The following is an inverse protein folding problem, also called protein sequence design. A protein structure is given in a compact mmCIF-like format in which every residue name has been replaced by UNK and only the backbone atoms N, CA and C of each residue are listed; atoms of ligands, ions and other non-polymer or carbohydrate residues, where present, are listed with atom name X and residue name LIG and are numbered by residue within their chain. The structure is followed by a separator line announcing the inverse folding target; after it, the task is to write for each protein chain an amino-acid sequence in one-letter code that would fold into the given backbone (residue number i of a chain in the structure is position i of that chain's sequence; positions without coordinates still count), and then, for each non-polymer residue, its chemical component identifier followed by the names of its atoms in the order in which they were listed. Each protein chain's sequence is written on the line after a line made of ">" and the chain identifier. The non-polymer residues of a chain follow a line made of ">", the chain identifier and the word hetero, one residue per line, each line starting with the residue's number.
data_IF_310046187023
#
_entry.id   IF_310046187023
#
_cell.length_a   1.000
_cell.length_b   1.000
_cell.length_c   1.000
_cell.angle_alpha   90.00
_cell.angle_beta   90.00
_cell.angle_gamma   90.00
#
_symmetry.space_group_name_H-M   'P 1'
#
loop_
_entity.id
_entity.type
_entity.pdbx_description
1 polymer ?
#
# COMPACT_ATOMS: atom_id res chain seq x y z
N UNK A 1 9.35 -29.18 -11.38
CA UNK A 1 9.70 -30.04 -10.40
C UNK A 1 9.83 -28.77 -8.98
N UNK A 2 9.47 -28.88 -7.92
CA UNK A 2 9.50 -28.13 -6.99
C UNK A 2 10.67 -27.43 -6.42
N UNK A 3 11.00 -26.27 -6.34
CA UNK A 3 12.00 -25.40 -5.38
C UNK A 3 12.62 -26.30 -4.34
N UNK A 4 11.66 -26.59 -3.29
CA UNK A 4 11.90 -27.13 -2.08
C UNK A 4 12.37 -28.59 -2.11
N UNK A 5 11.79 -29.82 -3.21
CA UNK A 5 12.54 -31.18 -4.17
C UNK A 5 13.79 -30.73 -4.73
N UNK A 6 13.72 -29.75 -5.18
CA UNK A 6 15.41 -29.86 -5.79
C UNK A 6 16.28 -29.49 -5.05
N UNK A 7 16.18 -28.37 -4.29
CA UNK A 7 16.63 -28.15 -2.73
C UNK A 7 17.29 -29.73 -2.22
N UNK A 8 16.44 -29.97 -1.96
CA UNK A 8 16.33 -31.56 -1.09
C UNK A 8 17.29 -32.38 -1.86
N UNK A 9 17.13 -33.00 -2.76
CA UNK A 9 17.81 -33.95 -3.91
C UNK A 9 19.31 -33.13 -3.93
N UNK A 10 19.82 -31.78 -3.81
CA UNK A 10 20.98 -31.36 -3.82
C UNK A 10 21.59 -31.82 -2.63
N UNK A 11 20.70 -31.47 -1.72
CA UNK A 11 21.43 -31.79 -0.29
C UNK A 11 21.59 -32.91 -0.15
N UNK A 12 21.20 -34.18 -0.06
CA UNK A 12 20.49 -35.24 -0.34
C UNK A 12 21.88 -35.78 -1.07
N UNK A 13 22.34 -35.17 -2.37
CA UNK A 13 23.58 -35.71 -3.12
C UNK A 13 24.84 -34.88 -2.78
N UNK A 14 25.64 -33.76 -2.22
CA UNK A 14 25.85 -33.30 -1.28
C UNK A 14 26.47 -34.12 -0.22
N UNK A 15 25.48 -34.16 0.59
CA UNK A 15 25.96 -34.76 1.88
C UNK A 15 26.53 -36.05 1.11
N UNK A 16 26.01 -36.98 0.47
CA UNK A 16 26.72 -37.86 0.19
C UNK A 16 28.06 -38.04 -0.29
N UNK A 17 28.61 -36.90 -0.82
CA UNK A 17 29.89 -36.83 -0.82
C UNK A 17 30.58 -36.66 0.39
N UNK A 18 29.97 -35.75 1.08
CA UNK A 18 31.15 -35.87 2.35
C UNK A 18 31.01 -37.10 3.29
N UNK A 19 29.99 -37.92 2.85
CA UNK A 19 30.51 -39.34 3.55
C UNK A 19 31.03 -40.16 2.77
N UNK A 20 31.45 -39.94 1.47
CA UNK A 20 32.16 -40.99 0.65
C UNK A 20 33.74 -40.49 0.45
N UNK A 21 34.00 -39.39 0.83
CA UNK A 21 34.86 -38.43 0.69
C UNK A 21 35.60 -38.90 2.01
N UNK A 22 34.75 -38.51 3.32
CA UNK A 22 35.25 -38.75 4.66
C UNK A 22 35.39 -39.72 5.13
N UNK A 23 35.26 -41.03 4.39
CA UNK A 23 35.41 -42.62 4.74
C UNK A 23 36.46 -42.50 3.87
N UNK A 24 36.93 -42.45 2.68
CA UNK A 24 37.91 -42.26 1.65
C UNK A 24 38.76 -41.96 2.65
N UNK A 25 38.87 -40.51 2.99
CA UNK A 25 39.92 -39.90 3.51
C UNK A 25 40.29 -40.48 4.50
N UNK A 26 39.38 -41.12 5.78
CA UNK A 26 39.43 -42.08 7.08
C UNK A 26 40.34 -43.46 6.66
N UNK A 27 39.99 -44.02 5.38
CA UNK A 27 40.47 -45.00 5.39
C UNK A 27 41.76 -45.30 4.72
N UNK A 28 42.24 -44.02 3.90
CA UNK A 28 43.77 -43.85 3.34
C UNK A 28 44.30 -43.40 4.25
N UNK A 29 43.87 -42.55 5.57
CA UNK A 29 44.79 -41.87 5.87
C UNK A 29 45.00 -40.52 4.95
N UNK A 30 44.25 -40.18 4.31
CA UNK A 30 44.55 -38.64 3.58
C UNK A 30 44.21 -37.52 3.71
N UNK A 31 44.66 -36.41 4.05
CA UNK A 31 44.77 -35.23 4.23
C UNK A 31 43.50 -34.48 3.45
N UNK A 32 43.90 -34.85 2.45
CA UNK A 32 43.44 -34.16 1.12
C UNK A 32 42.01 -34.42 1.04
N UNK A 33 41.60 -35.86 1.41
CA UNK A 33 40.69 -35.92 0.73
C UNK A 33 39.51 -35.69 2.08
N UNK A 34 40.27 -35.82 3.45
CA UNK A 34 39.58 -35.50 4.63
C UNK A 34 39.32 -34.14 4.36
N UNK A 35 40.18 -33.03 4.14
CA UNK A 35 40.06 -31.76 3.54
C UNK A 35 38.77 -31.65 2.70
N UNK A 36 38.98 -32.38 1.86
CA UNK A 36 37.48 -32.04 0.58
C UNK A 36 36.18 -32.25 1.29
N UNK A 37 36.20 -33.37 1.89
CA UNK A 37 35.03 -33.89 2.87
C UNK A 37 34.39 -33.17 3.59
N UNK A 38 35.43 -31.72 4.17
CA UNK A 38 35.34 -30.68 5.33
C UNK A 38 34.59 -29.75 4.24
N UNK A 39 35.14 -29.60 2.98
CA UNK A 39 34.58 -28.45 2.05
C UNK A 39 33.21 -28.75 1.46
N UNK A 40 32.64 -29.90 1.46
CA UNK A 40 31.44 -30.14 0.56
C UNK A 40 30.21 -30.50 2.07
N UNK A 41 31.11 -30.30 3.26
CA UNK A 41 30.10 -30.10 4.68
C UNK A 41 29.99 -28.64 4.39
N UNK A 42 30.37 -27.88 4.53
CA UNK A 42 30.14 -26.48 4.40
C UNK A 42 29.28 -26.25 3.67
N UNK A 43 29.52 -26.73 2.14
CA UNK A 43 28.37 -26.79 0.64
C UNK A 43 27.13 -27.71 1.48
N UNK A 44 26.87 -28.36 2.23
CA UNK A 44 25.83 -29.18 2.63
C UNK A 44 25.29 -28.72 3.57
N UNK A 45 25.74 -27.78 4.46
CA UNK A 45 25.06 -26.60 5.47
C UNK A 45 24.75 -25.49 4.57
N UNK A 46 25.78 -24.55 3.70
CA UNK A 46 24.93 -23.66 2.98
C UNK A 46 23.52 -24.20 2.26
N UNK A 47 23.57 -25.72 1.71
CA UNK A 47 22.47 -25.92 0.69
C UNK A 47 21.21 -25.89 1.80
N UNK A 48 21.75 -26.75 2.97
CA UNK A 48 20.70 -26.59 4.00
C UNK A 48 20.03 -25.67 4.26
N UNK A 49 21.03 -24.13 4.60
CA UNK A 49 20.09 -22.79 5.67
C UNK A 49 19.47 -21.98 4.03
N UNK A 50 19.91 -22.57 2.38
CA UNK A 50 19.08 -22.07 1.55
C UNK A 50 17.64 -23.23 1.42
N UNK A 51 18.10 -24.21 1.84
CA UNK A 51 16.34 -25.28 2.08
C UNK A 51 15.68 -24.78 3.10
N UNK A 52 15.89 -24.31 4.21
CA UNK A 52 15.23 -23.71 5.54
C UNK A 52 14.91 -23.02 4.75
N UNK A 53 15.23 -21.82 4.52
CA UNK A 53 14.83 -20.36 4.06
C UNK A 53 14.11 -20.63 3.08
N UNK A 54 13.87 -21.64 2.18
CA UNK A 54 12.48 -21.84 1.03
C UNK A 54 11.68 -22.24 1.72
N UNK A 55 11.31 -23.13 2.82
CA UNK A 55 10.85 -24.05 3.53
C UNK A 55 9.68 -22.78 4.56
N UNK A 56 10.73 -22.28 5.09
CA UNK A 56 9.56 -21.00 6.10
C UNK A 56 9.26 -19.83 4.83
N UNK A 57 9.89 -19.65 3.28
CA UNK A 57 9.59 -18.17 2.77
C UNK A 57 8.28 -18.87 1.78
N UNK A 58 7.67 -20.46 1.96
CA UNK A 58 6.51 -20.77 2.25
C UNK A 58 5.10 -20.94 2.84
N UNK A 59 5.83 -20.03 4.02
CA UNK A 59 4.65 -19.70 4.88
C UNK A 59 3.62 -19.04 4.67
N UNK A 60 2.20 -19.41 4.35
CA UNK A 60 1.43 -18.46 4.35
C UNK A 60 1.47 -16.95 4.99
N UNK A 61 0.80 -15.87 4.56
CA UNK A 61 0.51 -14.74 6.02
C UNK A 61 0.29 -15.23 7.14
N UNK A 62 0.48 -13.95 8.40
CA UNK A 62 0.28 -14.43 9.25
C UNK A 62 0.31 -12.96 10.10
N UNK A 63 -0.53 -13.01 11.43
CA UNK A 63 -0.56 -11.49 12.13
C UNK A 63 0.51 -10.98 12.20
N UNK A 64 1.83 -11.83 12.31
CA UNK A 64 3.21 -11.20 12.49
C UNK A 64 4.04 -10.88 11.01
N UNK A 65 3.20 -11.66 10.32
CA UNK A 65 3.81 -11.44 8.60
C UNK A 65 2.84 -11.06 7.86
N UNK A 66 2.25 -9.59 7.74
CA UNK A 66 0.79 -9.71 7.24
C UNK A 66 1.02 -9.95 5.58
N UNK A 67 2.29 -9.49 4.96
CA UNK A 67 2.49 -9.88 3.43
C UNK A 67 3.12 -11.41 3.43
N UNK A 68 3.12 -12.15 4.12
CA UNK A 68 3.96 -13.16 4.12
C UNK A 68 5.43 -13.58 4.15
N UNK A 69 5.80 -15.13 4.31
CA UNK A 69 7.07 -15.07 4.74
C UNK A 69 8.06 -14.75 3.25
N UNK A 70 7.53 -14.58 2.02
CA UNK A 70 8.47 -14.69 0.61
C UNK A 70 9.82 -13.85 1.12
N UNK A 71 9.87 -13.20 1.77
CA UNK A 71 11.38 -12.11 2.16
C UNK A 71 12.49 -13.54 2.82
N UNK A 72 12.06 -14.52 3.45
CA UNK A 72 13.16 -15.06 4.02
C UNK A 72 13.98 -15.98 3.14
N UNK A 73 13.58 -16.12 1.68
CA UNK A 73 13.79 -16.70 0.22
C UNK A 73 15.46 -15.42 0.09
N UNK A 74 14.82 -14.47 -0.14
CA UNK A 74 16.02 -13.19 0.03
C UNK A 74 16.82 -13.31 0.99
N UNK A 75 16.71 -12.88 2.23
CA UNK A 75 17.80 -13.29 3.30
C UNK A 75 18.36 -14.72 2.98
N UNK A 76 17.78 -16.29 2.91
CA UNK A 76 18.94 -17.09 2.27
C UNK A 76 19.55 -16.99 0.85
N UNK A 77 18.99 -16.58 0.05
CA UNK A 77 19.56 -16.12 -1.12
C UNK A 77 21.14 -14.84 -0.61
N UNK A 78 20.92 -13.88 0.16
CA UNK A 78 21.96 -12.93 0.70
C UNK A 78 22.78 -13.80 1.47
N UNK A 79 22.53 -15.23 2.40
CA UNK A 79 23.55 -15.12 3.51
C UNK A 79 24.19 -16.97 2.10
N UNK A 80 23.49 -16.75 1.37
CA UNK A 80 24.41 -18.15 0.38
C UNK A 80 25.04 -17.40 -0.19
N UNK A 81 24.92 -16.20 -1.19
CA UNK A 81 25.75 -15.44 -1.50
C UNK A 81 27.07 -14.73 -0.81
N UNK A 82 26.63 -14.78 0.81
CA UNK A 82 27.97 -14.26 1.42
C UNK A 82 28.84 -15.90 1.95
N UNK A 83 28.38 -17.27 1.70
CA UNK A 83 28.77 -18.58 1.46
C UNK A 83 29.99 -18.87 1.03
N UNK A 84 29.32 -18.02 -0.38
CA UNK A 84 29.90 -18.12 -1.91
C UNK A 84 31.41 -16.84 -1.70
N UNK A 85 31.53 -16.01 -1.38
CA UNK A 85 31.94 -15.40 -1.09
C UNK A 85 33.14 -15.67 -0.03
N UNK A 86 33.09 -16.62 0.95
CA UNK A 86 34.02 -17.21 2.16
C UNK A 86 34.86 -18.18 1.25
N UNK A 87 33.97 -19.22 0.78
CA UNK A 87 34.61 -20.19 -0.34
C UNK A 87 35.85 -19.81 -1.16
N UNK A 88 35.04 -18.75 -2.10
CA UNK A 88 35.97 -18.08 -2.94
C UNK A 88 37.50 -17.38 -1.99
N UNK A 89 37.51 -16.85 -1.27
CA UNK A 89 38.71 -16.55 -0.51
C UNK A 89 39.55 -17.50 0.20
N UNK A 90 38.83 -19.16 0.68
CA UNK A 90 39.59 -20.48 0.70
C UNK A 90 40.45 -20.70 -0.49
N UNK A 91 39.64 -20.45 -1.53
CA UNK A 91 40.12 -21.16 -2.70
C UNK A 91 41.71 -20.14 -3.59
N UNK A 92 41.28 -18.95 -2.96
CA UNK A 92 42.57 -18.09 -3.33
C UNK A 92 43.65 -18.22 -2.28
N UNK A 93 43.10 -18.77 -1.25
CA UNK A 93 44.31 -18.77 0.05
C UNK A 93 44.68 -19.89 -0.10
N UNK A 94 44.34 -21.20 -0.61
CA UNK A 94 44.68 -22.30 -0.99
C UNK A 94 45.45 -22.12 -2.42
N UNK A 95 45.48 -21.34 -3.16
CA UNK A 95 46.05 -21.44 -4.47
C UNK A 95 47.53 -20.78 -4.11
N UNK A 96 47.35 -19.40 -3.42
CA UNK A 96 49.00 -18.57 -2.92
C UNK A 96 49.56 -19.68 -1.94
N UNK A 97 49.00 -20.37 -1.38
CA UNK A 97 50.15 -21.64 0.01
C UNK A 97 50.64 -22.12 -1.12
N UNK A 98 49.76 -22.90 -2.22
CA UNK A 98 50.67 -24.26 -3.25
C UNK A 98 51.40 -23.46 -3.84
N UNK A 99 51.26 -22.29 -4.31
CA UNK A 99 52.26 -21.60 -5.09
C UNK A 99 53.85 -21.52 -4.12
N UNK A 100 53.31 -20.96 -2.86
CA UNK A 100 54.49 -20.72 -2.20
C UNK A 100 55.69 -21.87 -1.25
N UNK A 101 54.70 -22.86 -1.24
CA UNK A 101 55.22 -23.69 -0.80
C UNK A 101 55.86 -25.13 -1.71
N UNK A 102 55.72 -24.67 -3.21
CA UNK A 102 56.65 -25.90 -3.80
C UNK A 102 56.53 -26.68 -3.66
N UNK A 103 55.15 -27.63 -3.10
CA UNK A 103 54.49 -28.81 -2.94
C UNK A 103 54.20 -29.25 -3.81
N UNK A 104 54.60 -30.21 -4.62
CA UNK A 104 54.23 -31.40 -5.81
C UNK A 104 54.06 -32.41 -5.38
N UNK A 105 53.79 -33.21 -4.48
CA UNK A 105 53.57 -34.81 -4.21
C UNK A 105 51.68 -34.78 -3.70
N UNK A 106 51.53 -34.99 -4.53
CA UNK A 106 50.08 -35.10 -4.50
C UNK A 106 49.96 -36.68 -4.97
N UNK A 107 50.76 -38.22 -4.60
CA UNK A 107 50.84 -39.34 -5.38
C UNK A 107 48.88 -39.63 -5.44
N UNK A 108 48.15 -39.39 -6.34
CA UNK A 108 46.80 -39.86 -6.24
C UNK A 108 46.69 -41.19 -6.39
N UNK A 109 46.06 -41.77 -5.43
CA UNK A 109 45.89 -43.41 -4.81
C UNK A 109 44.51 -43.94 -6.18
N UNK A 110 44.09 -44.99 -5.85
CA UNK A 110 43.33 -44.94 -7.17
C UNK A 110 42.14 -45.15 -6.18
N UNK A 111 42.04 -44.89 -4.68
CA UNK A 111 40.80 -44.22 -4.31
C UNK A 111 40.59 -43.14 -3.93
N UNK A 112 41.70 -42.10 -4.51
CA UNK A 112 41.38 -40.86 -4.28
C UNK A 112 40.64 -40.30 -5.88
N UNK A 113 41.13 -41.02 -7.12
CA UNK A 113 40.79 -40.84 -8.56
C UNK A 113 39.12 -41.13 -8.44
N UNK A 114 38.51 -42.25 -7.64
CA UNK A 114 37.60 -42.68 -7.44
C UNK A 114 36.67 -41.61 -6.76
N UNK A 115 37.29 -41.15 -5.94
CA UNK A 115 36.82 -40.25 -5.26
C UNK A 115 36.32 -38.66 -5.62
N UNK A 116 36.77 -38.33 -6.53
CA UNK A 116 37.35 -37.32 -7.35
C UNK A 116 35.99 -37.14 -9.05
N UNK A 117 36.14 -38.20 -9.34
CA UNK A 117 34.58 -38.75 -9.95
C UNK A 117 33.56 -39.00 -10.18
N UNK A 118 33.41 -39.58 -8.62
CA UNK A 118 32.03 -39.96 -7.32
C UNK A 118 32.09 -38.38 -7.69
N UNK A 119 32.39 -37.23 -7.17
CA UNK A 119 32.37 -35.66 -6.45
C UNK A 119 31.79 -35.17 -8.27
N UNK A 120 32.13 -35.24 -9.52
CA UNK A 120 32.18 -35.05 -10.15
C UNK A 120 30.83 -34.91 -11.14
N UNK A 121 30.08 -36.49 -10.73
CA UNK A 121 29.30 -36.99 -11.13
C UNK A 121 28.13 -36.54 -10.42
N UNK A 122 28.40 -36.15 -9.11
CA UNK A 122 27.37 -35.39 -7.76
C UNK A 122 27.51 -34.22 -8.67
N UNK A 123 28.35 -33.38 -8.86
CA UNK A 123 28.00 -32.45 -9.08
C UNK A 123 27.26 -31.59 -10.39
N UNK A 124 27.70 -32.80 -11.43
CA UNK A 124 26.68 -32.47 -12.87
C UNK A 124 25.47 -33.24 -12.79
N UNK A 125 24.77 -33.82 -11.85
CA UNK A 125 24.03 -34.44 -10.96
C UNK A 125 22.95 -33.05 -10.36
N UNK A 126 24.03 -32.44 -9.63
CA UNK A 126 23.20 -31.04 -9.13
C UNK A 126 22.71 -30.16 -9.96
N UNK A 127 24.01 -29.87 -10.68
CA UNK A 127 23.55 -29.06 -12.15
C UNK A 127 22.37 -29.08 -12.76
N UNK A 128 22.14 -30.47 -12.91
CA UNK A 128 21.19 -30.89 -14.04
C UNK A 128 19.76 -30.40 -13.16
N UNK A 129 19.70 -31.19 -11.64
CA UNK A 129 18.34 -31.17 -11.54
C UNK A 129 18.05 -29.69 -11.02
N UNK A 130 19.25 -28.92 -10.51
CA UNK A 130 18.86 -27.23 -9.91
C UNK A 130 18.60 -26.81 -11.37
N UNK A 131 19.21 -26.76 -12.42
CA UNK A 131 19.21 -26.12 -13.57
C UNK A 131 17.38 -26.54 -14.38
N UNK A 132 17.38 -27.32 -14.48
CA UNK A 132 16.08 -28.02 -14.78
C UNK A 132 14.61 -27.17 -14.21
N UNK A 133 15.17 -27.10 -12.47
CA UNK A 133 14.19 -26.73 -11.58
C UNK A 133 13.39 -25.16 -12.18
N UNK A 134 14.74 -24.15 -12.66
CA UNK A 134 14.51 -23.43 -12.52
C UNK A 134 14.05 -22.77 -14.06
N UNK A 135 13.74 -23.72 -14.95
CA UNK A 135 12.75 -23.56 -16.15
C UNK A 135 11.68 -23.13 -16.06
N UNK A 136 10.89 -23.18 -14.29
CA UNK A 136 9.33 -23.21 -14.36
C UNK A 136 9.22 -21.87 -13.86
N UNK A 137 10.17 -21.74 -12.78
CA UNK A 137 10.09 -20.31 -11.83
C UNK A 137 11.76 -19.73 -11.19
N UNK A 138 11.45 -18.08 -10.94
CA UNK A 138 12.64 -17.88 -10.81
C UNK A 138 12.56 -17.65 -9.30
N UNK A 139 13.49 -18.81 -8.81
CA UNK A 139 13.97 -18.94 -7.34
C UNK A 139 15.18 -18.47 -6.77
N UNK A 140 15.30 -17.82 -6.18
CA UNK A 140 16.68 -16.85 -5.73
C UNK A 140 17.59 -18.33 -4.87
N UNK A 141 17.02 -18.51 -4.08
CA UNK A 141 17.82 -19.64 -3.33
C UNK A 141 17.74 -20.98 -4.21
N UNK A 142 16.76 -21.64 -5.55
CA UNK A 142 17.80 -22.51 -6.53
C UNK A 142 18.93 -21.87 -7.14
N UNK A 143 18.81 -20.86 -7.38
CA UNK A 143 19.70 -20.37 -8.00
C UNK A 143 21.17 -20.01 -7.51
N UNK A 144 21.28 -19.84 -5.93
CA UNK A 144 22.22 -19.95 -5.07
C UNK A 144 22.75 -20.78 -5.06
N UNK A 145 21.99 -22.37 -4.76
CA UNK A 145 22.76 -23.38 -4.78
C UNK A 145 23.27 -23.90 -6.37
N UNK A 146 22.50 -23.40 -6.97
CA UNK A 146 23.38 -23.96 -8.88
C UNK A 146 24.64 -23.04 -8.67
N UNK A 147 25.17 -22.26 -8.27
CA UNK A 147 26.09 -21.17 -8.25
C UNK A 147 26.81 -22.01 -7.53
N UNK A 148 26.20 -22.14 -6.65
CA UNK A 148 27.42 -23.26 -5.27
C UNK A 148 27.57 -24.24 -5.65
N UNK A 149 26.91 -25.03 -6.69
CA UNK A 149 27.10 -26.43 -7.43
C UNK A 149 28.17 -26.06 -9.04
N UNK A 150 27.96 -25.33 -9.50
CA UNK A 150 28.93 -24.76 -10.41
C UNK A 150 30.25 -23.93 -9.98
N UNK A 151 30.40 -24.16 -8.79
CA UNK A 151 31.57 -23.53 -8.30
C UNK A 151 32.01 -24.61 -8.22
N UNK A 152 31.64 -25.62 -7.34
CA UNK A 152 32.49 -26.88 -7.07
C UNK A 152 32.93 -27.59 -8.00
N UNK A 153 32.29 -28.03 -9.56
CA UNK A 153 32.52 -28.81 -10.72
C UNK A 153 33.70 -28.18 -10.92
N UNK A 154 33.39 -26.79 -10.95
CA UNK A 154 34.58 -25.98 -12.01
C UNK A 154 36.16 -25.90 -10.88
N UNK A 155 36.05 -25.78 -9.71
CA UNK A 155 37.12 -26.18 -8.62
C UNK A 155 37.48 -27.44 -8.85
N UNK A 156 37.11 -28.30 -8.67
CA UNK A 156 37.44 -29.94 -9.13
C UNK A 156 37.92 -29.83 -10.51
N UNK A 157 37.54 -29.02 -11.78
CA UNK A 157 38.33 -29.20 -13.26
C UNK A 157 39.39 -28.59 -13.15
N UNK A 158 39.65 -27.36 -12.48
CA UNK A 158 40.70 -26.38 -12.19
C UNK A 158 41.60 -27.12 -11.42
N UNK A 159 41.57 -27.79 -10.56
CA UNK A 159 42.60 -28.92 -9.96
C UNK A 159 42.89 -30.09 -11.14
N UNK A 160 41.95 -30.64 -11.46
CA UNK A 160 42.51 -31.91 -12.81
C UNK A 160 43.49 -31.49 -13.54
N UNK A 161 42.86 -29.82 -14.15
CA UNK A 161 43.77 -29.24 -15.05
C UNK A 161 44.99 -29.19 -14.92
N UNK A 162 45.13 -28.81 -13.35
CA UNK A 162 46.44 -28.47 -12.42
C UNK A 162 47.51 -29.68 -12.70
N UNK A 163 47.22 -30.56 -12.29
CA UNK A 163 47.57 -31.84 -11.91
C UNK A 163 47.62 -32.34 -13.54
N UNK A 164 47.43 -31.94 -14.64
CA UNK A 164 47.80 -32.22 -15.58
C UNK A 164 48.47 -31.46 -16.55
N UNK A 165 48.77 -29.91 -16.08
CA UNK A 165 50.07 -28.94 -16.36
C UNK A 165 51.07 -29.37 -15.46
N UNK A 166 50.78 -30.20 -14.46
CA UNK A 166 52.49 -30.44 -13.52
C UNK A 166 52.80 -31.69 -14.52
N UNK A 167 51.86 -32.72 -14.98
CA UNK A 167 52.20 -34.02 -15.53
C UNK A 167 53.39 -33.57 -16.95
N UNK A 168 53.24 -31.45 -17.36
CA UNK A 168 53.70 -31.47 -18.81
C UNK A 168 54.74 -30.26 -18.39
N UNK A 169 55.08 -30.42 -17.05
CA UNK A 169 55.92 -29.32 -16.48
C UNK A 169 55.66 -27.79 -17.02
N UNK A 170 54.27 -27.74 -16.39
CA UNK A 170 54.05 -26.50 -16.93
C UNK A 170 52.49 -25.85 -15.33
N UNK A 171 54.05 -25.43 -14.76
CA UNK A 171 53.48 -25.33 -13.08
C UNK A 171 52.69 -23.74 -13.01
N UNK A 172 52.93 -22.88 -14.08
CA UNK A 172 52.35 -21.89 -13.75
C UNK A 172 50.73 -21.86 -14.10
N UNK A 173 49.96 -23.00 -15.17
CA UNK A 173 48.90 -23.13 -15.44
C UNK A 173 47.76 -23.20 -14.65
N UNK A 174 47.90 -24.01 -13.51
CA UNK A 174 46.96 -24.36 -12.17
C UNK A 174 47.29 -23.02 -11.92
N UNK A 175 47.49 -21.88 -10.84
CA UNK A 175 47.30 -20.67 -10.42
C UNK A 175 46.32 -20.01 -11.14
N UNK A 176 46.72 -20.12 -12.62
CA UNK A 176 46.31 -18.98 -13.42
C UNK A 176 44.97 -19.10 -13.57
N UNK A 177 44.82 -20.84 -13.59
CA UNK A 177 43.03 -21.30 -13.59
C UNK A 177 42.53 -20.92 -12.62
N UNK A 178 42.84 -21.01 -11.47
CA UNK A 178 42.66 -20.71 -10.30
C UNK A 178 41.91 -19.17 -9.54
N UNK A 179 42.85 -18.73 -10.09
CA UNK A 179 42.85 -16.78 -10.16
C UNK A 179 41.63 -16.26 -11.45
N UNK A 180 41.46 -17.16 -12.40
CA UNK A 180 40.72 -16.92 -13.43
C UNK A 180 39.21 -17.18 -12.56
N UNK A 181 38.97 -18.76 -11.92
CA UNK A 181 38.00 -19.14 -11.73
C UNK A 181 37.17 -18.47 -10.53
N UNK A 182 38.35 -17.85 -9.46
CA UNK A 182 37.65 -17.24 -8.43
C UNK A 182 37.24 -15.93 -8.82
N UNK A 183 38.03 -14.91 -9.29
CA UNK A 183 37.50 -13.90 -10.00
C UNK A 183 36.31 -14.03 -10.86
N UNK A 184 35.62 -15.25 -11.04
CA UNK A 184 34.20 -15.60 -11.88
C UNK A 184 33.14 -15.64 -10.64
N UNK A 185 33.98 -16.57 -9.08
CA UNK A 185 33.08 -17.44 -8.00
C UNK A 185 32.70 -15.20 -7.75
N UNK A 186 33.82 -14.70 -7.52
CA UNK A 186 33.13 -13.52 -6.36
C UNK A 186 32.16 -12.36 -7.55
N UNK A 187 32.76 -12.79 -8.54
CA UNK A 187 31.68 -12.08 -9.52
C UNK A 187 30.51 -12.27 -9.68
N UNK A 188 29.62 -13.79 -9.32
CA UNK A 188 29.00 -13.96 -9.06
C UNK A 188 27.99 -13.88 -7.82
N UNK A 189 28.70 -14.59 -6.45
CA UNK A 189 28.36 -14.10 -5.45
C UNK A 189 28.20 -12.33 -5.27
N UNK A 190 28.72 -11.20 -5.72
CA UNK A 190 28.67 -9.98 -5.33
C UNK A 190 27.11 -10.03 -6.17
N UNK A 191 27.43 -10.01 -6.87
CA UNK A 191 25.90 -10.44 -7.98
C UNK A 191 24.88 -10.55 -7.49
N UNK A 192 24.72 -12.20 -6.59
CA UNK A 192 23.30 -12.54 -6.56
C UNK A 192 23.57 -11.61 -4.67
N UNK A 193 24.60 -11.18 -3.73
CA UNK A 193 24.49 -10.18 -2.69
C UNK A 193 24.20 -8.90 -3.14
N UNK A 194 24.19 -8.31 -3.96
CA UNK A 194 23.48 -6.95 -4.42
C UNK A 194 22.15 -7.13 -4.89
N UNK A 195 21.62 -8.46 -5.62
CA UNK A 195 20.03 -8.67 -5.86
C UNK A 195 19.71 -8.61 -5.30
N UNK A 196 19.91 -9.62 -4.54
CA UNK A 196 19.01 -9.98 -3.02
C UNK A 196 18.95 -8.67 -1.66
N UNK A 197 19.83 -7.78 -1.78
CA UNK A 197 19.84 -6.68 -0.88
C UNK A 197 18.83 -5.61 -1.54
N UNK A 198 19.37 -5.91 -2.92
CA UNK A 198 17.88 -5.09 -3.65
C UNK A 198 16.94 -5.02 -3.27
N UNK A 199 16.48 -6.59 -3.37
CA UNK A 199 15.04 -7.27 -3.20
C UNK A 199 14.55 -7.00 -1.74
N UNK A 200 16.03 -7.03 -0.70
CA UNK A 200 15.15 -6.66 0.72
C UNK A 200 14.95 -5.18 0.80
N UNK A 201 15.79 -4.41 0.19
CA UNK A 201 14.91 -2.95 0.01
C UNK A 201 14.06 -2.55 -0.63
N UNK A 202 13.22 -3.47 -1.15
CA UNK A 202 11.77 -3.11 -1.83
C UNK A 202 11.96 -2.95 -3.16
N UNK A 203 13.18 -2.90 -3.88
CA UNK A 203 13.54 -2.22 -5.50
C UNK A 203 12.70 -3.09 -6.28
N UNK A 204 12.69 -2.71 -7.11
CA UNK A 204 12.04 -3.82 -8.30
C UNK A 204 12.62 -2.93 -9.87
N UNK A 205 12.90 -3.79 -10.59
CA UNK A 205 12.97 -3.59 -12.02
C UNK A 205 12.59 -2.72 -12.85
N UNK A 206 13.13 -1.83 -13.48
CA UNK A 206 12.44 -0.73 -14.27
C UNK A 206 11.76 -1.25 -15.14
N UNK A 207 11.61 -2.25 -15.67
CA UNK A 207 10.79 -2.84 -16.84
C UNK A 207 9.24 -3.83 -15.90
N UNK A 208 9.49 -3.99 -15.14
CA UNK A 208 8.28 -4.13 -14.38
C UNK A 208 7.65 -2.35 -13.89
N UNK A 209 8.32 -1.95 -13.26
CA UNK A 209 7.27 -0.19 -13.23
C UNK A 209 7.29 0.28 -14.45
N UNK A 210 7.57 0.48 -15.11
CA UNK A 210 7.34 1.03 -16.52
C UNK A 210 6.10 0.33 -17.58
N UNK A 211 6.06 -1.21 -16.93
CA UNK A 211 4.81 -2.09 -17.49
C UNK A 211 3.21 -1.87 -16.89
N UNK A 212 3.77 -1.54 -15.53
CA UNK A 212 2.95 -1.62 -14.64
C UNK A 212 2.35 0.24 -14.95
N UNK A 213 3.03 1.00 -14.76
CA UNK A 213 2.80 2.30 -15.36
C UNK A 213 1.81 3.15 -16.29
N UNK A 214 2.67 1.93 -17.64
CA UNK A 214 1.85 2.01 -19.12
C UNK A 214 0.17 1.21 -18.43
N UNK A 215 0.11 0.33 -18.11
CA UNK A 215 -1.37 -0.37 -17.63
C UNK A 215 -2.62 0.75 -17.06
N UNK A 216 -1.86 1.47 -16.03
CA UNK A 216 -2.33 2.63 -15.09
C UNK A 216 -2.74 3.55 -16.29
N UNK A 217 -1.65 4.15 -17.48
CA UNK A 217 -2.17 5.45 -17.87
C UNK A 217 -2.90 5.41 -19.47
N UNK A 218 -3.20 3.81 -19.91
CA UNK A 218 -3.86 3.80 -20.67
C UNK A 218 -5.11 2.96 -20.47
N UNK A 219 -5.64 2.90 -19.34
CA UNK A 219 -6.83 3.13 -18.60
C UNK A 219 -8.16 4.46 -19.03
N UNK A 220 -9.23 3.98 -19.56
CA UNK A 220 -9.66 5.40 -20.21
C UNK A 220 -10.60 6.49 -19.10
N UNK A 221 -10.79 5.85 -17.53
CA UNK A 221 -11.07 6.46 -16.83
C UNK A 221 -10.44 7.23 -15.66
N UNK A 222 -8.92 6.91 -15.50
CA UNK A 222 -7.99 7.39 -15.33
C UNK A 222 -7.08 8.76 -15.25
N UNK A 223 -8.14 10.23 -14.73
CA UNK A 223 -6.85 10.73 -15.68
C UNK A 223 -5.29 11.30 -14.92
N UNK A 224 -5.22 11.38 -13.98
CA UNK A 224 -4.39 11.37 -13.61
C UNK A 224 -3.71 9.87 -12.85
N UNK A 225 -2.30 9.65 -11.74
CA UNK A 225 -2.14 8.44 -11.28
C UNK A 225 -0.96 9.08 -10.29
N UNK A 226 -0.76 8.94 -8.97
CA UNK A 226 0.13 9.14 -8.48
C UNK A 226 0.51 8.24 -7.12
N UNK A 227 1.91 8.23 -6.37
CA UNK A 227 1.90 7.59 -5.27
C UNK A 227 2.29 6.37 -5.48
N UNK A 228 2.45 5.74 -6.97
CA UNK A 228 2.98 4.49 -7.79
C UNK A 228 4.13 3.90 -6.80
N UNK A 229 3.71 3.10 -5.95
CA UNK A 229 4.39 1.89 -5.56
C UNK A 229 4.89 0.66 -5.55
N UNK A 230 5.42 -0.27 -5.73
CA UNK A 230 5.63 -1.51 -6.35
C UNK A 230 6.89 -1.81 -5.33
N UNK A 231 6.47 -3.30 -4.85
CA UNK A 231 7.91 -4.33 -4.29
C UNK A 231 7.48 -5.70 -4.07
N UNK A 232 8.70 -6.25 -4.24
CA UNK A 232 8.47 -7.83 -4.43
C UNK A 232 8.39 -8.68 -3.36
N UNK A 233 7.82 -9.38 -2.59
CA UNK A 233 7.63 -10.05 -1.86
C UNK A 233 7.45 -11.95 -2.24
N UNK A 234 8.78 -12.50 -2.10
CA UNK A 234 9.21 -13.88 -2.63
C UNK A 234 8.76 -13.52 -4.29
N UNK A 235 8.02 -14.36 -4.51
CA UNK A 235 7.37 -14.99 -6.02
C UNK A 235 5.81 -13.29 -6.44
N UNK A 236 5.21 -13.04 -5.44
CA UNK A 236 4.58 -12.30 -5.23
C UNK A 236 4.50 -10.96 -5.62
N UNK A 237 4.04 -9.73 -6.68
CA UNK A 237 4.33 -8.09 -6.55
C UNK A 237 3.03 -7.76 -6.05
N UNK A 238 3.35 -6.61 -5.11
CA UNK A 238 2.41 -5.70 -4.48
C UNK A 238 3.14 -4.57 -4.81
N UNK A 239 1.35 -4.05 -5.38
CA UNK A 239 1.43 -2.47 -5.99
C UNK A 239 0.29 -1.74 -5.37
N UNK A 240 0.70 -0.63 -5.11
CA UNK A 240 -0.20 0.58 -4.16
C UNK A 240 -0.13 1.87 -5.14
N UNK A 241 -1.63 2.38 -5.63
CA UNK A 241 -1.47 3.21 -6.33
C UNK A 241 -2.88 4.01 -5.74
N UNK A 242 -2.29 5.35 -6.12
CA UNK A 242 -3.39 6.27 -6.10
C UNK A 242 -3.62 7.18 -7.45
N UNK A 243 -5.09 6.85 -7.66
CA UNK A 243 -5.81 7.29 -8.97
C UNK A 243 -6.67 8.06 -9.22
N UNK A 244 -6.67 9.33 -10.09
CA UNK A 244 -7.98 10.59 -10.20
C UNK A 244 -8.70 9.96 -10.74
N UNK A 245 -10.06 9.83 -10.35
CA UNK A 245 -11.39 9.47 -11.28
C UNK A 245 -12.45 10.58 -10.97
N UNK A 246 -13.80 10.95 -11.95
CA UNK A 246 -14.21 11.61 -11.58
C UNK A 246 -15.16 11.69 -10.94
N UNK A 247 -15.54 13.10 -10.42
CA UNK A 247 -16.24 13.24 -9.04
C UNK A 247 -17.35 12.63 -8.95
N UNK A 248 -17.98 12.52 -9.63
CA UNK A 248 -19.84 12.08 -10.06
C UNK A 248 -19.67 10.42 -10.41
N UNK A 249 -18.81 9.73 -9.87
CA UNK A 249 -19.21 8.27 -9.96
C UNK A 249 -19.99 7.66 -9.53
N UNK A 250 -20.52 6.79 -9.20
CA UNK A 250 -21.12 5.76 -8.39
C UNK A 250 -20.05 4.92 -7.73
N UNK A 251 -20.44 3.94 -6.53
CA UNK A 251 -19.66 3.43 -5.84
C UNK A 251 -19.63 2.14 -6.82
N UNK A 252 -20.67 1.95 -7.35
CA UNK A 252 -20.34 0.67 -8.27
C UNK A 252 -19.37 0.99 -9.82
N UNK A 253 -19.46 2.10 -10.25
CA UNK A 253 -18.38 2.31 -11.09
C UNK A 253 -17.04 2.19 -10.85
N UNK A 254 -17.13 3.30 -9.91
CA UNK A 254 -15.72 2.63 -8.77
C UNK A 254 -15.18 1.67 -8.79
N UNK A 255 -15.77 0.70 -7.95
CA UNK A 255 -15.69 -0.97 -7.80
C UNK A 255 -14.95 -1.25 -9.21
N UNK A 256 -15.95 -1.04 -10.58
CA UNK A 256 -15.26 -1.47 -11.70
C UNK A 256 -14.39 -1.07 -12.39
N UNK A 257 -13.48 0.07 -11.79
CA UNK A 257 -12.77 0.41 -12.64
C UNK A 257 -11.26 0.17 -11.32
N UNK A 258 -11.39 -0.01 -10.24
CA UNK A 258 -10.35 -1.09 -9.62
C UNK A 258 -10.65 -1.86 -9.92
N UNK A 259 -11.43 -2.77 -9.74
CA UNK A 259 -11.46 -4.16 -10.37
C UNK A 259 -10.45 -4.74 -12.01
N UNK A 260 -11.27 -3.45 -13.03
CA UNK A 260 -10.28 -3.93 -14.29
C UNK A 260 -8.73 -3.67 -13.89
N UNK A 261 -8.71 -2.19 -13.13
CA UNK A 261 -7.07 -1.88 -13.12
C UNK A 261 -6.27 -3.24 -12.16
N UNK A 262 -6.93 -3.67 -11.39
CA UNK A 262 -6.65 -4.79 -10.66
C UNK A 262 -6.00 -5.96 -11.81
N UNK A 263 -7.16 -6.70 -12.46
CA UNK A 263 -6.90 -7.51 -13.53
C UNK A 263 -5.90 -7.19 -14.51
N UNK A 264 -5.92 -5.94 -15.17
CA UNK A 264 -4.44 -5.75 -15.99
C UNK A 264 -3.27 -5.28 -15.48
N UNK A 265 -3.25 -5.27 -14.25
CA UNK A 265 -1.96 -5.35 -13.71
C UNK A 265 -1.73 -6.51 -13.26
N UNK A 266 -2.14 -7.63 -13.28
CA UNK A 266 -2.29 -9.14 -12.72
C UNK A 266 -2.40 -9.77 -14.17
N UNK A 267 -2.48 -9.49 -15.09
CA UNK A 267 -2.15 -9.70 -16.46
C UNK A 267 -0.86 -9.74 -17.17
N UNK A 268 -0.51 -8.48 -16.57
CA UNK A 268 0.93 -7.93 -16.70
C UNK A 268 2.23 -8.63 -16.09
N UNK A 269 1.84 -8.56 -14.81
CA UNK A 269 2.82 -8.70 -13.97
C UNK A 269 3.22 -10.04 -13.37
N UNK A 270 1.81 -10.87 -13.34
CA UNK A 270 1.58 -12.08 -12.86
C UNK A 270 1.35 -12.26 -11.40
N UNK A 271 1.38 -13.00 -11.02
CA UNK A 271 1.12 -13.31 -9.19
C UNK A 271 1.26 -11.74 -8.39
N UNK A 272 0.28 -10.85 -8.49
CA UNK A 272 0.47 -10.03 -7.63
C UNK A 272 -0.66 -9.34 -6.53
N UNK A 273 -0.63 -8.47 -6.33
CA UNK A 273 -1.94 -8.16 -5.42
C UNK A 273 -2.10 -6.22 -5.62
N UNK A 274 -2.92 -5.88 -5.80
CA UNK A 274 -3.05 -4.32 -6.16
C UNK A 274 -3.72 -4.03 -4.88
N UNK A 275 -3.51 -2.77 -4.79
CA UNK A 275 -4.43 -1.60 -3.63
C UNK A 275 -4.37 -0.61 -4.59
N UNK A 276 -5.69 -0.01 -4.28
CA UNK A 276 -6.02 1.28 -5.33
C UNK A 276 -6.78 1.89 -4.74
N UNK A 277 -6.28 3.28 -4.53
CA UNK A 277 -6.83 4.52 -3.83
C UNK A 277 -7.42 5.17 -4.74
N UNK A 278 -8.71 5.29 -4.60
CA UNK A 278 -9.79 6.17 -5.44
C UNK A 278 -9.35 7.56 -4.91
N UNK A 279 -9.16 8.88 -5.84
CA UNK A 279 -8.86 10.25 -5.48
C UNK A 279 -9.98 11.25 -6.40
N UNK A 280 -10.96 12.10 -6.05
CA UNK A 280 -11.66 12.78 -6.92
C UNK A 280 -10.67 13.64 -7.57
N UNK A 281 -10.98 13.88 -8.79
CA UNK A 281 -10.63 15.03 -9.66
C UNK A 281 -10.62 16.25 -8.64
N UNK A 282 -9.78 17.28 -8.45
CA UNK A 282 -10.15 18.26 -8.03
C UNK A 282 -10.93 19.32 -9.20
N UNK A 283 -12.24 20.29 -8.80
CA UNK A 283 -12.85 20.48 -9.32
C UNK A 283 -12.29 22.07 -9.44
N UNK A 284 -11.61 22.63 -10.46
CA UNK A 284 -11.69 24.24 -10.26
C UNK A 284 -12.88 24.81 -9.13
N UNK A 285 -12.47 25.49 -8.58
CA UNK A 285 -13.19 26.36 -7.35
C UNK A 285 -14.41 26.74 -8.23
N UNK A 286 -16.34 26.36 -8.25
CA UNK A 286 -17.31 26.76 -8.71
C UNK A 286 -17.16 28.19 -8.53
N UNK A 287 -17.55 28.75 -9.61
CA UNK A 287 -18.04 30.09 -9.21
C UNK A 287 -18.52 30.70 -7.76
N UNK A 288 -19.19 29.83 -7.42
CA UNK A 288 -20.10 30.30 -6.27
C UNK A 288 -19.05 29.70 -4.96
N UNK A 289 -18.22 28.88 -5.36
CA UNK A 289 -17.06 29.05 -4.10
C UNK A 289 -16.17 29.85 -4.22
N UNK A 290 -15.98 30.69 -5.55
CA UNK A 290 -14.84 31.37 -5.54
C UNK A 290 -15.41 33.16 -4.81
N UNK A 291 -16.43 33.03 -5.34
CA UNK A 291 -17.43 34.38 -4.66
C UNK A 291 -17.37 34.15 -3.11
N UNK A 292 -17.93 32.61 -2.53
CA UNK A 292 -18.01 32.42 -1.07
C UNK A 292 -16.19 33.03 -0.41
N UNK A 293 -15.71 32.40 -1.21
CA UNK A 293 -14.08 32.62 -0.90
C UNK A 293 -13.67 34.50 -0.71
N UNK A 294 -13.84 35.34 -2.02
CA UNK A 294 -13.61 36.61 -1.87
C UNK A 294 -14.50 37.28 -0.82
N UNK A 295 -15.64 36.97 -0.63
CA UNK A 295 -16.27 37.74 0.04
C UNK A 295 -16.34 37.35 1.50
N UNK A 296 -15.47 35.98 2.29
CA UNK A 296 -15.18 35.49 3.27
C UNK A 296 -13.86 36.28 3.85
N UNK A 297 -13.13 36.91 3.07
CA UNK A 297 -11.82 37.54 2.70
C UNK A 297 -11.84 38.85 3.33
N UNK A 298 -13.02 39.59 3.52
CA UNK A 298 -13.23 40.67 3.57
C UNK A 298 -13.22 41.33 5.14
N UNK A 299 -11.99 41.95 5.39
CA UNK A 299 -12.41 42.06 7.17
C UNK A 299 -13.60 42.19 7.52
N UNK A 300 -14.11 41.64 9.02
CA UNK A 300 -15.58 42.40 9.32
C UNK A 300 -16.74 40.89 8.80
N UNK A 301 -16.58 40.02 7.85
CA UNK A 301 -17.15 39.26 7.63
C UNK A 301 -17.37 38.15 8.53
N UNK A 302 -17.88 37.68 8.68
CA UNK A 302 -17.81 36.39 10.22
C UNK A 302 -18.98 35.05 9.24
N UNK A 303 -19.35 35.43 8.02
CA UNK A 303 -19.94 34.46 7.26
C UNK A 303 -20.84 34.82 6.04
N UNK A 304 -21.08 34.17 5.44
CA UNK A 304 -21.44 34.16 3.73
C UNK A 304 -22.42 32.94 3.32
N UNK A 305 -23.18 33.31 2.65
CA UNK A 305 -24.11 32.05 2.87
C UNK A 305 -25.63 32.80 1.98
N UNK A 306 -26.69 31.96 1.78
CA UNK A 306 -27.81 32.43 0.13
C UNK A 306 -27.15 33.09 -1.15
N UNK A 307 -25.81 32.65 -1.44
CA UNK A 307 -25.13 33.20 -2.64
C UNK A 307 -26.01 32.59 -4.16
N UNK A 308 -26.23 33.37 -4.17
CA UNK A 308 -27.38 33.09 -5.80
C UNK A 308 -26.81 34.18 -7.23
N UNK A 309 -27.08 33.75 -8.27
CA UNK A 309 -26.81 34.65 -9.65
C UNK A 309 -27.63 34.23 -10.41
N UNK A 310 -28.64 35.60 -10.74
CA UNK A 310 -29.09 35.80 -11.45
C UNK A 310 -28.75 36.46 -13.04
N UNK A 311 -29.42 35.51 -14.56
CA UNK A 311 -29.08 35.98 -15.45
C UNK A 311 -29.83 37.29 -16.20
N UNK A 312 -29.07 38.38 -16.02
CA UNK A 312 -29.94 39.38 -16.69
C UNK A 312 -29.07 40.01 -17.65
N UNK A 313 -29.99 39.41 -19.05
CA UNK A 313 -29.26 40.09 -20.37
C UNK A 313 -27.49 39.24 -20.69
N UNK A 314 -26.89 40.33 -20.98
CA UNK A 314 -25.07 39.58 -21.06
C UNK A 314 -24.20 39.67 -19.87
N UNK A 315 -25.32 40.25 -18.70
CA UNK A 315 -24.04 40.47 -17.32
C UNK A 315 -25.14 39.13 -16.10
N UNK A 316 -24.41 38.67 -15.33
CA UNK A 316 -24.64 38.01 -13.98
C UNK A 316 -25.11 39.24 -12.74
N UNK A 317 -26.07 39.36 -12.28
CA UNK A 317 -26.42 39.78 -11.10
C UNK A 317 -26.44 38.84 -9.70
N UNK A 318 -25.45 38.86 -9.15
CA UNK A 318 -24.82 38.11 -8.03
C UNK A 318 -25.84 38.66 -6.66
N UNK A 319 -26.61 38.17 -5.61
CA UNK A 319 -27.14 38.24 -4.12
C UNK A 319 -26.34 37.79 -3.50
N UNK A 320 -26.13 37.90 -2.44
CA UNK A 320 -25.71 37.32 -1.74
C UNK A 320 -25.56 37.61 0.05
N UNK A 321 -25.93 36.93 0.80
CA UNK A 321 -25.87 37.29 2.67
C UNK A 321 -24.54 37.49 3.27
N UNK A 322 -24.30 38.59 4.07
CA UNK A 322 -23.22 38.27 4.53
C UNK A 322 -23.63 38.66 6.08
N UNK A 323 -22.77 37.99 6.73
CA UNK A 323 -22.57 37.52 8.45
C UNK A 323 -21.81 38.70 8.70
N UNK A 324 -22.18 39.86 9.53
CA UNK A 324 -21.13 40.78 10.64
C UNK A 324 -21.25 41.04 12.10
N UNK A 325 -20.30 41.40 12.68
CA UNK A 325 -20.92 41.65 14.35
C UNK A 325 -22.10 42.21 14.59
N UNK A 326 -23.17 41.46 15.52
CA UNK A 326 -24.39 42.09 16.25
C UNK A 326 -23.95 43.21 16.55
N UNK A 327 -22.74 43.97 17.05
CA UNK A 327 -22.76 45.33 17.34
C UNK A 327 -22.04 45.84 16.68
N UNK A 328 -21.66 45.79 15.46
CA UNK A 328 -21.16 46.16 14.39
C UNK A 328 -22.11 47.71 14.14
N UNK A 329 -21.56 49.20 14.26
CA UNK A 329 -22.41 50.35 13.96
C UNK A 329 -22.85 50.17 12.23
N UNK A 330 -24.22 50.61 12.09
CA UNK A 330 -24.50 50.47 10.63
C UNK A 330 -23.87 50.78 9.46
N UNK A 331 -23.22 52.22 9.97
CA UNK A 331 -22.44 52.76 8.64
C UNK A 331 -20.69 51.58 8.35
N UNK A 332 -20.45 51.19 9.65
CA UNK A 332 -19.54 50.50 9.63
C UNK A 332 -20.00 48.87 8.61
N UNK A 333 -20.74 48.37 8.78
CA UNK A 333 -21.95 47.47 7.94
C UNK A 333 -21.42 47.54 6.72
N UNK A 334 -22.28 48.58 6.54
CA UNK A 334 -22.01 49.32 5.13
C UNK A 334 -20.20 49.72 4.72
N UNK A 335 -19.87 49.95 5.03
CA UNK A 335 -18.42 49.86 4.36
C UNK A 335 -18.01 48.64 4.33
N UNK A 336 -18.12 47.68 4.87
CA UNK A 336 -18.22 45.81 4.74
C UNK A 336 -18.62 45.60 3.49
N UNK A 337 -19.99 45.69 3.08
CA UNK A 337 -20.35 45.49 2.39
C UNK A 337 -20.03 45.67 0.77
N UNK A 338 -19.71 47.46 1.39
CA UNK A 338 -19.05 48.11 -0.51
C UNK A 338 -17.87 47.49 -0.38
N UNK A 339 -16.87 46.81 0.16
CA UNK A 339 -15.79 46.54 0.01
C UNK A 339 -16.02 44.80 -0.59
N UNK A 340 -16.64 44.01 0.23
CA UNK A 340 -17.06 43.12 -0.14
C UNK A 340 -17.82 42.98 -1.99
N UNK A 341 -19.09 43.72 -2.42
CA UNK A 341 -19.01 44.59 -3.53
C UNK A 341 -17.96 44.83 -4.06
N UNK A 342 -16.97 45.49 -4.18
CA UNK A 342 -15.76 46.51 -5.02
C UNK A 342 -14.97 45.19 -5.26
N UNK A 343 -14.54 43.88 -3.90
CA UNK A 343 -13.82 42.72 -4.68
C UNK A 343 -14.39 42.11 -5.37
N UNK A 344 -15.94 41.20 -4.96
CA UNK A 344 -16.10 40.62 -5.91
C UNK A 344 -16.29 41.14 -7.49
N UNK A 345 -16.69 42.72 -7.86
CA UNK A 345 -16.25 43.01 -8.99
C UNK A 345 -14.88 42.99 -9.44
N UNK A 346 -14.19 43.45 -8.65
CA UNK A 346 -12.63 43.29 -8.98
C UNK A 346 -11.79 42.33 -9.85
N UNK A 347 -12.32 40.91 -8.36
CA UNK A 347 -11.77 39.62 -8.45
C UNK A 347 -12.28 38.70 -9.39
N UNK A 348 -13.75 39.04 -9.79
CA UNK A 348 -14.96 37.84 -9.96
C UNK A 348 -15.11 38.43 -11.37
N UNK A 349 -14.86 37.46 -12.74
CA UNK A 349 -15.38 37.79 -14.11
C UNK A 349 -16.67 37.63 -13.89
N UNK A 350 -17.61 37.79 -14.73
CA UNK A 350 -18.20 37.91 -15.39
C UNK A 350 -19.88 37.96 -14.38
N UNK A 351 -19.82 39.12 -13.24
CA UNK A 351 -20.58 40.38 -12.89
C UNK A 351 -20.49 41.30 -13.23
N UNK A 352 -21.97 41.43 -13.16
CA UNK A 352 -22.30 43.13 -13.94
C UNK A 352 -22.87 43.91 -12.62
N UNK A 353 -23.47 43.18 -11.64
CA UNK A 353 -24.01 43.76 -10.09
C UNK A 353 -23.77 43.08 -9.15
N UNK A 354 -23.58 43.28 -8.14
CA UNK A 354 -23.70 42.75 -6.72
C UNK A 354 -25.42 43.33 -6.18
N UNK A 355 -25.67 42.46 -5.08
CA UNK A 355 -26.85 42.97 -4.04
C UNK A 355 -26.29 42.21 -2.76
N UNK A 356 -25.83 42.93 -1.63
CA UNK A 356 -25.61 42.03 -0.54
C UNK A 356 -26.69 42.61 0.43
N UNK A 357 -27.32 41.48 1.12
CA UNK A 357 -28.08 41.48 2.06
C UNK A 357 -26.86 41.76 3.68
N UNK A 358 -26.84 42.34 4.71
CA UNK A 358 -26.18 42.46 5.80
C UNK A 358 -27.05 41.92 6.94
N UNK A 359 -26.33 40.72 7.38
CA UNK A 359 -27.06 40.26 8.42
C UNK A 359 -26.40 40.19 9.66
N UNK A 360 -27.05 40.13 11.07
CA UNK A 360 -25.80 39.45 12.36
C UNK A 360 -25.80 38.26 12.32
N UNK A 361 -24.32 37.94 12.43
CA UNK A 361 -24.21 36.63 12.50
C UNK A 361 -24.76 36.02 13.93
N UNK A 362 -25.13 35.25 13.61
CA UNK A 362 -26.04 34.67 14.94
C UNK A 362 -25.13 33.59 15.85
N UNK A 363 -25.27 34.32 17.18
CA UNK A 363 -24.09 33.52 18.30
C UNK A 363 -25.37 31.90 18.76
N UNK A 364 -24.17 31.09 18.20
CA UNK A 364 -24.63 30.02 18.92
C UNK A 364 -25.47 29.96 20.42
N UNK A 365 -26.78 30.30 20.57
CA UNK A 365 -27.34 30.05 22.12
C UNK A 365 -26.75 29.25 22.74
N UNK A 366 -26.30 29.40 23.70
CA UNK A 366 -26.63 27.88 24.38
C UNK A 366 -27.48 27.87 25.04
N UNK A 367 -28.86 26.47 24.69
CA UNK A 367 -29.89 26.50 25.91
C UNK A 367 -29.77 25.53 26.82
N UNK A 368 -30.45 25.69 27.61
CA UNK A 368 -30.07 24.91 28.75
C UNK A 368 -31.93 24.17 28.58
N UNK A 369 -31.97 22.49 28.89
CA UNK A 369 -33.61 22.26 28.62
C UNK A 369 -33.95 21.85 30.13
N UNK A 370 -35.38 22.95 29.59
CA UNK A 370 -36.01 23.41 30.93
C UNK A 370 -36.80 21.59 31.46
N UNK A 371 -36.98 21.65 32.36
CA UNK A 371 -37.29 20.05 33.01
C UNK A 371 -39.32 20.53 33.62
N UNK A 372 -39.78 21.42 32.67
CA UNK A 372 -41.31 21.48 33.35
C UNK A 372 -41.80 20.33 32.95
N UNK A 373 -41.85 19.34 33.56
CA UNK A 373 -43.34 18.29 32.93
C UNK A 373 -44.61 18.59 32.77
N UNK A 374 -44.75 19.35 33.61
CA UNK A 374 -46.28 20.40 32.96
C UNK A 374 -46.46 20.88 31.73
N UNK A 375 -45.54 21.39 31.73
CA UNK A 375 -45.88 22.11 30.51
C UNK A 375 -45.62 21.09 29.34
N UNK A 376 -44.84 20.17 29.42
CA UNK A 376 -44.77 19.43 28.28
C UNK A 376 -45.92 18.34 27.90
N UNK A 377 -45.89 18.07 29.19
CA UNK A 377 -47.32 17.01 29.00
C UNK A 377 -48.75 18.06 28.26
N UNK A 378 -49.25 19.27 29.00
CA UNK A 378 -49.89 20.33 28.15
C UNK A 378 -49.53 20.04 26.96
N UNK A 379 -48.38 20.61 26.23
CA UNK A 379 -48.01 20.33 24.80
C UNK A 379 -48.40 19.83 23.96
N UNK A 380 -48.01 18.26 24.87
CA UNK A 380 -48.41 16.55 24.41
C UNK A 380 -50.21 16.68 24.19
N UNK A 381 -50.27 17.11 24.86
CA UNK A 381 -51.64 17.19 24.73
C UNK A 381 -52.70 17.97 23.62
N UNK A 382 -52.20 19.40 23.46
CA UNK A 382 -52.40 20.13 22.36
C UNK A 382 -52.54 19.80 21.55
N UNK A 383 -51.21 19.03 20.93
CA UNK A 383 -50.73 18.24 19.19
C UNK A 383 -51.68 16.70 19.24
N UNK A 384 -51.85 15.99 20.35
CA UNK A 384 -52.57 14.88 21.08
C UNK A 384 -54.28 15.64 20.43
N UNK A 385 -54.98 16.58 20.61
CA UNK A 385 -56.20 16.94 20.28
C UNK A 385 -56.77 17.12 18.68
N UNK A 386 -55.62 17.60 17.77
CA UNK A 386 -55.58 17.64 16.52
C UNK A 386 -55.64 16.27 16.12
N UNK A 387 -56.58 16.05 14.97
CA UNK A 387 -57.19 14.58 14.63
C UNK A 387 -56.35 14.21 13.54
N UNK A 388 -55.56 14.87 13.35
CA UNK A 388 -54.50 14.52 11.85
C UNK A 388 -52.81 14.24 12.63
N UNK A 389 -53.08 14.38 13.51
CA UNK A 389 -51.46 13.76 14.66
C UNK A 389 -52.12 12.12 14.85
N UNK A 390 -50.89 11.68 14.35
CA UNK A 390 -51.06 9.90 15.01
C UNK A 390 -50.68 9.48 16.23
N UNK A 391 -49.46 10.30 16.18
CA UNK A 391 -48.29 9.77 17.46
C UNK A 391 -47.59 11.24 17.45
N UNK A 392 -47.30 11.96 18.95
CA UNK A 392 -46.70 12.44 19.33
C UNK A 392 -44.84 11.82 19.91
N UNK A 393 -44.36 11.71 18.87
CA UNK A 393 -43.06 11.12 18.77
C UNK A 393 -41.73 12.46 20.20
N UNK A 394 -41.54 13.17 19.91
CA UNK A 394 -41.20 13.97 21.37
C UNK A 394 -41.77 15.49 21.44
N UNK A 395 -41.47 15.95 22.84
CA UNK A 395 -41.82 17.49 22.62
C UNK A 395 -40.33 17.83 24.14
N UNK A 396 -39.89 18.78 22.99
CA UNK A 396 -38.60 19.50 24.23
C UNK A 396 -39.02 20.71 24.25
N UNK A 397 -38.89 21.81 25.61
CA UNK A 397 -38.70 22.69 26.00
C UNK A 397 -37.63 23.48 26.64
N UNK A 398 -36.70 24.14 26.16
CA UNK A 398 -35.82 25.18 26.41
C UNK A 398 -35.62 26.07 26.64
N UNK A 399 -34.57 26.71 27.36
CA UNK A 399 -34.62 28.00 27.68
C UNK A 399 -33.32 29.03 27.20
N UNK A 400 -33.43 30.22 26.87
CA UNK A 400 -31.99 30.60 26.31
C UNK A 400 -31.58 31.70 27.53
N UNK A 401 -30.45 31.93 27.62
CA UNK A 401 -30.31 33.11 28.91
C UNK A 401 -30.28 34.22 28.53
N UNK A 402 -31.25 34.52 27.77
CA UNK A 402 -31.85 36.07 27.77
C UNK A 402 -33.82 35.52 27.93
N UNK A 403 -33.93 34.29 28.48
CA UNK A 403 -35.64 34.02 29.40
C UNK A 403 -36.11 33.94 28.14
N UNK A 404 -36.09 33.64 27.20
CA UNK A 404 -36.93 33.05 26.01
C UNK A 404 -37.23 31.44 26.19
N UNK A 405 -38.22 31.23 26.26
CA UNK A 405 -38.13 29.73 25.73
C UNK A 405 -38.98 29.38 24.63
N UNK A 406 -38.49 27.73 24.48
CA UNK A 406 -38.44 27.66 22.92
C UNK A 406 -39.32 25.96 23.12
N UNK A 407 -39.99 25.52 22.39
CA UNK A 407 -41.02 24.63 22.16
C UNK A 407 -40.73 23.56 21.00
N UNK A 408 -39.84 22.54 21.69
CA UNK A 408 -39.54 21.96 20.02
C UNK A 408 -40.08 20.68 19.62
N UNK A 409 -41.49 20.52 19.02
CA UNK A 409 -42.28 19.06 18.80
C UNK A 409 -41.89 18.15 17.68
N UNK A 410 -41.98 17.02 17.91
CA UNK A 410 -42.08 16.31 17.04
C UNK A 410 -43.16 15.55 16.86
N UNK A 411 -44.26 15.15 15.69
CA UNK A 411 -45.32 14.39 15.77
C UNK A 411 -45.48 14.00 14.32
N UNK A 412 -46.30 12.77 14.32
CA UNK A 412 -46.62 12.08 13.16
C UNK A 412 -47.53 12.24 12.75
N UNK A 413 -48.07 12.47 11.50
CA UNK A 413 -48.88 12.60 10.95
C UNK A 413 -49.38 11.50 10.13
N UNK A 414 -51.13 11.12 10.01
CA UNK A 414 -51.83 10.18 9.41
C UNK A 414 -51.32 9.61 7.49
N UNK A 415 -51.45 8.91 6.86
CA UNK A 415 -50.91 8.66 5.91
C UNK A 415 -51.77 8.86 4.53
N UNK A 416 -52.71 10.12 4.78
CA UNK A 416 -53.14 10.66 3.62
C UNK A 416 -53.45 12.49 3.41
N UNK A 417 -52.33 12.86 3.70
CA UNK A 417 -52.02 13.99 3.59
C UNK A 417 -51.12 15.00 2.82
N UNK A 418 -51.50 16.04 1.70
CA UNK A 418 -50.52 16.57 1.11
C UNK A 418 -49.41 17.26 1.97
N UNK A 419 -48.62 17.28 1.52
CA UNK A 419 -47.38 18.81 2.17
C UNK A 419 -47.87 19.83 2.52
N UNK A 420 -48.94 20.39 1.34
CA UNK A 420 -49.60 21.67 1.84
C UNK A 420 -50.61 21.52 3.64
N UNK A 421 -51.39 20.79 2.95
CA UNK A 421 -52.23 20.05 4.09
C UNK A 421 -51.29 19.72 5.85
N UNK A 422 -50.18 19.01 5.58
CA UNK A 422 -49.39 18.57 6.72
C UNK A 422 -48.85 20.16 7.19
N UNK A 423 -48.18 21.50 6.35
CA UNK A 423 -48.28 22.30 6.48
C UNK A 423 -49.40 23.20 7.36
N UNK A 424 -50.55 23.09 7.15
CA UNK A 424 -51.76 23.39 7.31
C UNK A 424 -51.88 23.37 9.15
N UNK A 425 -51.60 21.96 9.22
CA UNK A 425 -51.53 21.52 10.36
C UNK A 425 -50.65 21.50 11.51
N UNK A 426 -48.98 21.98 10.57
CA UNK A 426 -48.14 22.09 11.89
C UNK A 426 -48.39 23.78 11.88
N UNK A 427 -48.74 24.52 11.33
CA UNK A 427 -49.36 26.16 11.92
C UNK A 427 -50.07 26.22 12.32
N UNK A 428 -51.20 25.13 12.78
CA UNK A 428 -52.43 25.12 13.94
C UNK A 428 -52.19 24.72 14.95
N UNK A 429 -50.91 23.96 15.12
CA UNK A 429 -50.93 23.06 16.03
C UNK A 429 -49.45 23.95 16.88
N UNK A 430 -49.09 24.84 16.20
CA UNK A 430 -47.66 25.83 16.59
C UNK A 430 -48.56 26.69 17.30
N UNK A 431 -49.90 27.17 16.98
CA UNK A 431 -50.46 28.44 16.97
C UNK A 431 -51.07 28.23 18.50
N UNK A 432 -51.97 26.86 18.36
CA UNK A 432 -52.39 26.53 19.40
C UNK A 432 -51.68 26.17 20.77
N UNK A 433 -50.42 26.05 21.22
CA UNK A 433 -49.52 26.31 21.56
C UNK A 433 -49.16 27.38 22.49
N UNK A 434 -48.85 28.16 21.20
CA UNK A 434 -48.20 29.72 21.37
C UNK A 434 -49.38 30.66 22.08
N UNK A 435 -50.88 29.97 21.61
CA UNK A 435 -52.05 30.75 22.48
C UNK A 435 -51.90 30.36 23.74
N UNK A 436 -51.67 28.90 24.06
CA UNK A 436 -51.75 28.37 25.47
C UNK A 436 -50.27 28.95 26.16
N UNK A 437 -49.56 28.99 25.91
CA UNK A 437 -48.03 29.21 26.94
C UNK A 437 -47.60 30.79 25.92
N UNK A 438 -47.94 31.58 26.30
CA UNK A 438 -47.42 33.27 25.44
C UNK A 438 -46.27 33.09 26.28
N UNK A 439 -45.57 33.28 25.22
CA UNK A 439 -44.02 33.66 25.23
C UNK A 439 -42.50 32.56 24.88
N UNK A 440 -43.66 31.16 24.58
CA UNK A 440 -42.92 30.47 24.07
C UNK A 440 -42.93 30.12 22.63
N UNK A 441 -41.62 30.24 21.99
CA UNK A 441 -41.95 30.37 20.61
C UNK A 441 -41.78 28.64 19.95
N UNK A 442 -42.27 28.22 19.48
CA UNK A 442 -42.70 26.49 18.77
C UNK A 442 -42.22 26.29 17.37
N UNK A 443 -41.38 25.29 17.49
CA UNK A 443 -41.14 24.76 15.95
C UNK A 443 -42.06 23.37 16.09
N UNK A 444 -43.01 22.92 15.38
CA UNK A 444 -43.37 21.74 14.53
C UNK A 444 -42.58 21.29 13.27
N UNK A 445 -42.42 20.27 13.79
CA UNK A 445 -41.39 18.90 13.20
C UNK A 445 -42.35 18.08 12.81
N UNK A 446 -43.01 18.02 11.57
CA UNK A 446 -43.92 16.41 10.89
C UNK A 446 -43.10 15.99 10.31
N UNK A 447 -43.81 13.95 10.73
CA UNK A 447 -42.49 12.88 10.15
C UNK A 447 -43.89 12.49 8.91
N UNK A 448 -43.48 11.47 7.89
CA UNK A 448 -44.99 10.72 7.42
C UNK A 448 -44.74 9.69 8.31
N UNK A 449 -46.00 8.92 8.17
CA UNK A 449 -46.31 7.29 8.57
C UNK A 449 -45.20 6.67 7.81
N UNK A 450 -44.46 5.55 8.43
CA UNK A 450 -43.54 4.82 8.09
C UNK A 450 -42.18 5.26 7.60
N UNK A 451 -42.06 6.04 8.23
CA UNK A 451 -40.65 7.03 8.78
C UNK A 451 -39.71 6.34 9.32
N UNK A 452 -38.58 4.73 9.05
CA UNK A 452 -38.32 3.65 9.91
C UNK A 452 -37.14 4.54 10.77
N UNK A 453 -36.46 4.76 11.87
CA UNK A 453 -35.29 5.15 12.06
C UNK A 453 -34.54 3.68 12.28
#
# INVERSE_FOLDING_TARGET
>A
MNKTRALMLSLTAIASVVIVEGAAGLLTNSLALLSDALHALFDALATLTLLVATYLSLKPPDETHTYGHGKIESIGGFLGGLLLFVLGVDIVWSAFRRLAEWEHNVTPELVGFLAIFYTLAIDGLRISVLHTSLKGEESVTVKADLFHAISDLSSTLVALAGFASASLNIFVGDTLAALILCAFIFYLSLKMVYRTSLDLSDAVPKSIFSRVKASIQTHPNIKHFDNLRIRRVGDKIFVDVDVTVPQELSVKEADLIVSDLQKKIQDTVGKSEVSVKLKPSPQQPTLLERIRYVASKVEGVRGVHKVALTDVGSAQHLTLHIEVDPNLPTDRAHEVAEEVERRLMEEVSGIGSVTIHVEPAQERIKAYEIEDKDMVEGIKEVVKANRFVKEVRDVKVYGDYNKKEYADVRCVLKDNLTVEEAHIVATKIEREITERYPGVQVTVHIEAEGDPK
#
